data_IF_727486274582
#
_entry.id   IF_727486274582
#
_cell.length_a   1.000
_cell.length_b   1.000
_cell.length_c   1.000
_cell.angle_alpha   90.00
_cell.angle_beta   90.00
_cell.angle_gamma   90.00
#
_symmetry.space_group_name_H-M   'P 1'
#
loop_
_entity.id
_entity.type
_entity.pdbx_description
1 polymer ?
#
# COMPACT_ATOMS: atom_id res chain seq x y z
N UNK A 1 -25.38 -2.78 -14.41
CA UNK A 1 -24.40 -2.58 -13.36
C UNK A 1 -24.35 -3.81 -13.13
N UNK A 2 -22.65 -4.82 -13.51
CA UNK A 2 -22.51 -5.77 -12.85
C UNK A 2 -22.49 -5.49 -11.71
N UNK A 3 -22.43 -6.32 -10.79
CA UNK A 3 -22.59 -6.87 -9.44
C UNK A 3 -20.84 -6.62 -8.81
N UNK A 4 -20.68 -6.21 -7.83
CA UNK A 4 -19.29 -6.43 -7.37
C UNK A 4 -18.73 -7.87 -7.21
N UNK A 5 -19.96 -9.05 -7.00
CA UNK A 5 -19.77 -10.27 -7.16
C UNK A 5 -19.20 -10.93 -8.26
N UNK A 6 -20.03 -10.25 -9.13
CA UNK A 6 -19.51 -10.37 -10.88
C UNK A 6 -18.17 -10.29 -11.14
N UNK A 7 -17.75 -9.15 -10.87
CA UNK A 7 -16.61 -8.49 -10.94
C UNK A 7 -14.93 -9.27 -10.22
N UNK A 8 -15.30 -9.94 -9.02
CA UNK A 8 -14.66 -9.97 -8.30
C UNK A 8 -14.57 -11.51 -8.66
N UNK A 9 -15.44 -12.52 -9.24
CA UNK A 9 -15.49 -13.67 -9.61
C UNK A 9 -14.71 -13.80 -10.73
N UNK A 10 -14.54 -12.70 -11.47
CA UNK A 10 -14.31 -12.90 -12.59
C UNK A 10 -12.72 -12.87 -12.72
N UNK A 11 -12.02 -11.97 -11.57
CA UNK A 11 -10.92 -12.08 -11.35
C UNK A 11 -9.80 -12.77 -12.38
N UNK A 12 -8.56 -13.11 -12.71
CA UNK A 12 -8.06 -13.91 -12.96
C UNK A 12 -6.37 -13.49 -13.08
N UNK A 13 -5.45 -14.25 -12.52
CA UNK A 13 -4.02 -13.72 -12.73
C UNK A 13 -3.45 -13.42 -13.96
N UNK A 14 -3.28 -12.09 -14.52
CA UNK A 14 -2.74 -11.79 -15.93
C UNK A 14 -1.45 -11.16 -15.71
N UNK A 15 -1.11 -11.45 -14.21
CA UNK A 15 0.67 -10.81 -14.40
C UNK A 15 0.92 -11.82 -12.98
N UNK A 16 2.68 -11.83 -13.05
CA UNK A 16 2.85 -12.34 -11.43
C UNK A 16 4.29 -11.90 -12.06
N UNK A 17 5.11 -11.34 -10.89
CA UNK A 17 6.31 -10.75 -10.67
C UNK A 17 6.79 -11.49 -9.53
N UNK A 18 8.10 -12.49 -9.37
CA UNK A 18 8.62 -12.54 -8.00
C UNK A 18 10.02 -12.67 -8.80
N UNK A 19 10.50 -11.83 -7.88
CA UNK A 19 12.21 -11.07 -7.81
C UNK A 19 12.68 -12.68 -6.90
N UNK A 20 13.26 -13.64 -7.61
CA UNK A 20 14.47 -14.97 -7.07
C UNK A 20 15.24 -14.72 -6.28
N UNK A 21 16.40 -13.76 -7.07
CA UNK A 21 17.54 -13.63 -6.51
C UNK A 21 17.67 -12.93 -4.92
N UNK A 22 16.43 -12.28 -4.73
CA UNK A 22 16.62 -10.99 -3.25
C UNK A 22 15.14 -11.32 -2.77
N UNK A 23 14.90 -12.40 -2.20
CA UNK A 23 13.43 -12.80 -1.92
C UNK A 23 12.83 -12.13 -0.77
N UNK A 24 12.09 -10.69 -0.60
CA UNK A 24 11.46 -10.07 -0.04
C UNK A 24 10.09 -10.21 0.12
N UNK A 25 9.33 -10.31 1.50
CA UNK A 25 7.96 -9.99 1.92
C UNK A 25 7.90 -8.31 1.21
N UNK A 26 6.16 -8.81 0.29
CA UNK A 26 5.81 -7.32 0.22
C UNK A 26 5.00 -6.55 0.93
N UNK A 27 5.15 -5.74 1.45
CA UNK A 27 4.87 -5.55 3.15
C UNK A 27 3.61 -3.82 2.41
N UNK A 28 3.35 -3.27 1.72
CA UNK A 28 2.32 -2.15 1.14
C UNK A 28 2.74 -1.72 -0.23
N UNK A 29 1.48 -1.38 -1.05
CA UNK A 29 1.67 -0.99 -2.22
C UNK A 29 0.83 -0.08 -2.50
N UNK A 30 0.86 1.25 -3.17
CA UNK A 30 0.68 2.16 -3.43
C UNK A 30 0.74 2.08 -5.22
N UNK A 31 -0.18 2.83 -5.92
CA UNK A 31 -0.23 3.63 -7.20
C UNK A 31 -0.23 4.76 -7.50
N UNK A 32 0.56 5.23 -8.88
CA UNK A 32 0.71 6.55 -9.43
C UNK A 32 -1.06 6.82 -9.71
N UNK A 33 -0.97 8.08 -9.36
CA UNK A 33 -2.83 8.29 -9.29
C UNK A 33 -3.48 9.05 -10.52
N UNK A 34 -2.26 9.79 -11.51
CA UNK A 34 -2.40 10.56 -12.78
C UNK A 34 -3.62 10.12 -13.74
N UNK A 35 -4.39 10.69 -14.12
CA UNK A 35 -5.19 10.45 -14.96
C UNK A 35 -4.85 11.16 -16.56
N UNK A 36 -3.60 11.50 -16.54
CA UNK A 36 -3.45 12.13 -18.12
C UNK A 36 -2.38 10.61 -18.53
N UNK A 37 -3.77 10.35 -20.44
CA UNK A 37 -3.51 9.26 -20.95
C UNK A 37 -1.91 8.63 -21.15
N UNK A 38 -0.73 9.79 -21.23
CA UNK A 38 0.41 9.76 -20.96
C UNK A 38 1.23 9.57 -20.01
N UNK A 39 0.41 9.25 -19.06
CA UNK A 39 1.27 8.83 -17.68
C UNK A 39 1.69 7.24 -17.47
N UNK A 40 3.13 7.02 -16.98
CA UNK A 40 3.29 6.12 -16.79
C UNK A 40 2.88 5.28 -15.62
N UNK A 41 1.83 4.54 -15.79
CA UNK A 41 0.88 3.73 -14.45
C UNK A 41 2.45 2.94 -13.64
N UNK A 42 2.50 3.21 -12.47
CA UNK A 42 3.45 3.10 -11.60
C UNK A 42 2.64 2.44 -10.57
N UNK A 43 3.43 1.04 -10.15
CA UNK A 43 3.04 0.53 -8.65
C UNK A 43 4.25 0.83 -7.84
N UNK A 44 4.62 1.27 -6.67
CA UNK A 44 5.20 1.31 -5.91
C UNK A 44 4.91 0.08 -4.51
N UNK A 45 5.90 -0.38 -4.33
CA UNK A 45 6.17 -1.90 -3.37
C UNK A 45 7.55 -1.38 -2.30
N UNK A 46 6.72 -1.45 -0.81
CA UNK A 46 7.51 -1.62 0.28
C UNK A 46 8.10 -3.35 0.58
N UNK A 47 9.56 -3.40 0.78
CA UNK A 47 10.46 -4.55 0.91
C UNK A 47 10.30 -4.88 1.85
N UNK A 48 10.38 -6.28 2.81
CA UNK A 48 11.11 -5.93 4.08
C UNK A 48 12.71 -6.18 4.07
N UNK A 49 13.67 -6.33 2.75
CA UNK A 49 14.87 -5.85 2.88
C UNK A 49 15.47 -4.88 2.69
N UNK A 50 14.15 -3.72 3.29
CA UNK A 50 14.50 -1.74 3.39
C UNK A 50 14.31 -1.69 1.88
N UNK A 51 14.29 -2.21 0.56
CA UNK A 51 14.38 -1.71 -0.34
C UNK A 51 12.92 -1.45 -1.14
N UNK A 52 12.66 0.19 -1.51
CA UNK A 52 11.21 0.50 -2.29
C UNK A 52 11.32 0.12 -3.50
N UNK A 53 10.48 -0.71 -4.50
CA UNK A 53 10.68 -1.18 -5.82
C UNK A 53 9.50 0.02 -6.50
N UNK A 54 9.30 -0.14 -7.69
CA UNK A 54 8.81 0.73 -8.64
C UNK A 54 8.55 -0.30 -10.06
N UNK A 55 7.52 -0.59 -9.94
CA UNK A 55 7.28 -1.67 -11.28
C UNK A 55 6.41 -0.57 -12.35
N UNK A 56 6.58 -0.88 -13.35
CA UNK A 56 4.86 -0.38 -14.70
C UNK A 56 4.41 -1.67 -14.20
N UNK A 57 2.86 -1.06 -13.90
CA UNK A 57 1.45 -1.88 -13.64
C UNK A 57 1.00 -2.21 -14.21
N UNK A 58 1.25 -2.39 -15.55
CA UNK A 58 0.56 -2.97 -16.72
C UNK A 58 1.47 -4.27 -16.61
N UNK A 59 2.71 -3.94 -16.97
CA UNK A 59 3.85 -5.66 -17.58
C UNK A 59 4.25 -6.13 -15.77
N UNK A 60 4.00 -5.74 -14.66
CA UNK A 60 5.07 -5.98 -13.56
C UNK A 60 6.38 -5.89 -13.72
N UNK A 61 7.15 -4.96 -15.36
CA UNK A 61 8.43 -4.83 -15.48
C UNK A 61 8.62 -3.89 -14.04
N UNK A 62 9.92 -4.27 -13.27
CA UNK A 62 10.73 -3.95 -12.62
C UNK A 62 11.51 -2.51 -12.93
N UNK A 63 11.02 -1.04 -13.08
CA UNK A 63 11.83 -0.31 -13.48
C UNK A 63 12.83 0.77 -12.20
N UNK A 64 12.87 0.73 -11.33
CA UNK A 64 13.40 1.17 -10.01
C UNK A 64 13.49 0.46 -8.94
N UNK A 65 14.77 0.40 -8.46
CA UNK A 65 14.90 0.10 -7.18
C UNK A 65 15.33 1.09 -5.89
N UNK A 66 14.96 1.71 -4.71
CA UNK A 66 15.52 2.17 -4.02
C UNK A 66 16.17 1.84 -2.62
N UNK A 67 17.47 1.46 -2.44
CA UNK A 67 18.07 0.91 -1.20
C UNK A 67 18.82 1.85 -0.07
N UNK A 68 18.07 3.18 -0.40
CA UNK A 68 18.35 4.91 0.49
C UNK A 68 17.97 4.51 2.52
N UNK A 69 17.03 3.59 3.13
CA UNK A 69 16.59 3.54 3.83
C UNK A 69 17.33 2.48 5.06
N UNK A 70 18.43 2.95 6.40
CA UNK A 70 18.63 1.98 7.21
C UNK A 70 17.91 1.36 7.81
N UNK A 71 16.32 1.52 8.20
CA UNK A 71 15.79 1.21 8.75
C UNK A 71 14.31 0.31 8.22
N UNK A 72 13.35 0.15 9.10
CA UNK A 72 12.09 -1.11 7.98
C UNK A 72 11.51 0.25 7.26
N UNK A 73 10.95 -0.14 6.55
CA UNK A 73 9.66 0.44 5.88
C UNK A 73 8.50 0.83 6.26
N UNK A 74 7.86 1.63 6.62
CA UNK A 74 6.26 1.32 7.05
C UNK A 74 5.46 1.70 6.19
N UNK A 75 5.81 2.04 4.97
CA UNK A 75 4.53 2.41 3.77
C UNK A 75 5.45 2.88 2.87
N UNK A 76 4.83 3.62 1.12
CA UNK A 76 5.09 4.08 0.36
C UNK A 76 3.82 4.22 -0.02
N UNK A 77 4.34 5.99 -0.46
CA UNK A 77 2.81 6.71 -1.30
C UNK A 77 3.30 7.68 -2.32
N UNK A 78 2.60 7.63 -3.26
CA UNK A 78 2.59 8.18 -4.33
C UNK A 78 1.70 9.63 -4.25
N UNK A 79 2.50 10.52 -4.82
CA UNK A 79 1.77 11.72 -4.56
C UNK A 79 0.04 12.13 -5.62
N UNK A 80 -0.61 12.83 -5.18
CA UNK A 80 -2.11 12.38 -5.72
C UNK A 80 -2.19 13.56 -7.05
N UNK A 81 -0.76 14.84 -7.16
CA UNK A 81 -1.06 15.68 -8.22
C UNK A 81 0.10 15.32 -9.03
N UNK A 82 1.07 14.25 -9.20
CA UNK A 82 2.13 13.96 -9.76
C UNK A 82 2.65 12.58 -9.43
N UNK A 83 2.74 11.81 -10.93
CA UNK A 83 2.80 10.12 -10.74
C UNK A 83 4.64 10.04 -10.35
N UNK A 84 5.53 11.33 -10.61
CA UNK A 84 6.84 11.15 -10.68
C UNK A 84 7.21 11.03 -9.06
N UNK A 85 6.49 11.38 -7.77
CA UNK A 85 7.04 11.64 -6.80
C UNK A 85 6.00 10.91 -5.69
N UNK A 86 7.10 9.84 -5.24
CA UNK A 86 6.85 8.72 -4.38
C UNK A 86 7.74 8.92 -3.05
N UNK A 87 6.59 9.12 -1.95
CA UNK A 87 7.35 9.23 -0.26
C UNK A 87 7.40 8.04 0.32
N UNK A 88 8.08 7.85 1.02
CA UNK A 88 8.39 6.63 2.22
C UNK A 88 8.71 6.80 3.57
N UNK A 89 7.62 6.51 4.08
CA UNK A 89 8.14 6.43 5.82
C UNK A 89 9.43 4.97 6.51
N UNK A 90 10.05 5.48 6.96
CA UNK A 90 11.06 4.33 7.52
C UNK A 90 11.07 5.03 9.10
N UNK A 91 11.10 3.51 9.69
CA UNK A 91 11.59 3.47 11.29
C UNK A 91 12.50 4.46 11.65
N UNK A 92 13.72 5.22 11.06
CA UNK A 92 14.58 5.70 11.53
C UNK A 92 14.32 7.15 11.68
N UNK A 93 12.70 7.79 11.71
CA UNK A 93 12.34 8.60 12.04
C UNK A 93 12.47 9.47 10.79
N UNK A 94 12.29 9.71 9.43
CA UNK A 94 12.59 9.87 8.55
C UNK A 94 11.60 9.41 7.28
N UNK A 95 10.76 10.77 6.41
CA UNK A 95 10.26 10.11 5.07
C UNK A 95 10.92 11.09 4.36
N UNK A 96 11.07 10.26 2.95
CA UNK A 96 11.96 10.66 2.00
C UNK A 96 11.06 10.99 0.53
N UNK A 97 11.62 11.52 -0.20
CA UNK A 97 10.47 11.93 -1.51
C UNK A 97 11.80 11.31 -2.55
N UNK A 98 10.90 11.12 -3.54
CA UNK A 98 11.71 10.34 -4.78
C UNK A 98 11.30 10.81 -5.91
N UNK A 99 12.12 11.07 -6.80
CA UNK A 99 11.68 11.57 -8.10
C UNK A 99 11.37 10.07 -8.79
N UNK A 100 10.67 9.71 -9.68
CA UNK A 100 10.87 8.17 -9.81
C UNK A 100 11.61 8.18 -11.66
N UNK A 101 11.51 9.44 -12.28
CA UNK A 101 12.30 9.52 -13.30
C UNK A 101 13.73 9.31 -13.09
N UNK A 102 14.44 9.58 -11.49
CA UNK A 102 15.98 9.62 -11.70
C UNK A 102 16.00 8.07 -11.59
N UNK A 103 17.54 7.86 -11.97
CA UNK A 103 17.91 7.17 -11.78
C UNK A 103 18.97 6.87 -10.13
N UNK A 104 18.92 7.89 -9.62
CA UNK A 104 20.10 7.61 -8.43
C UNK A 104 19.13 7.64 -7.67
N UNK A 105 19.96 7.15 -6.37
CA UNK A 105 19.24 7.07 -4.94
C UNK A 105 19.00 8.24 -4.13
N UNK A 106 19.55 9.21 -4.73
CA UNK A 106 18.77 10.70 -3.73
C UNK A 106 18.16 11.07 -3.73
N UNK A 107 17.41 11.37 -2.82
CA UNK A 107 16.44 12.13 -2.49
C UNK A 107 16.22 13.42 -3.04
N UNK A 108 14.75 13.85 -3.46
CA UNK A 108 14.31 15.17 -3.47
C UNK A 108 14.14 16.04 -2.83
N UNK A 109 13.33 15.48 -1.34
CA UNK A 109 12.95 16.12 -0.64
C UNK A 109 13.23 14.71 1.00
N UNK A 110 13.40 15.60 1.67
CA UNK A 110 14.03 14.67 3.14
C UNK A 110 13.00 15.46 3.93
N UNK A 111 12.38 14.87 5.30
CA UNK A 111 11.77 15.10 6.74
C UNK A 111 11.82 14.31 7.20
N UNK A 112 12.19 14.87 8.46
CA UNK A 112 12.55 14.33 9.85
C UNK A 112 11.92 15.17 10.81
N UNK A 113 11.73 13.48 11.95
CA UNK A 113 10.97 14.17 12.85
C UNK A 113 12.07 14.55 13.83
N UNK A 114 11.62 14.65 15.52
CA UNK A 114 12.38 14.69 16.60
C UNK A 114 13.36 13.54 16.34
N UNK A 115 14.49 13.72 17.32
CA UNK A 115 15.76 12.68 17.01
C UNK A 115 14.92 10.87 17.79
N UNK A 116 14.57 11.29 18.65
CA UNK A 116 13.49 9.72 19.40
C UNK A 116 12.61 9.17 18.44
N UNK A 117 11.69 10.24 17.67
CA UNK A 117 10.75 9.82 17.10
C UNK A 117 10.99 8.57 15.67
N UNK A 118 10.20 7.22 16.18
CA UNK A 118 9.95 6.04 15.35
C UNK A 118 8.71 6.07 14.39
N UNK A 119 9.16 6.46 13.47
CA UNK A 119 7.55 6.65 12.29
C UNK A 119 7.00 4.78 12.09
N UNK A 120 6.07 5.03 12.67
CA UNK A 120 4.79 3.78 12.21
C UNK A 120 4.12 3.92 11.18
N UNK A 121 3.53 4.80 11.14
CA UNK A 121 2.21 5.49 10.13
C UNK A 121 2.70 6.75 9.04
N UNK A 122 2.16 7.10 8.43
CA UNK A 122 2.47 8.10 7.25
C UNK A 122 1.30 8.21 6.24
N UNK A 123 0.68 9.48 5.53
CA UNK A 123 0.12 9.96 4.64
C UNK A 123 0.88 11.22 4.15
N UNK A 124 -0.13 11.39 3.14
CA UNK A 124 0.02 12.75 2.34
C UNK A 124 -1.04 12.89 1.73
N UNK A 125 -1.53 14.80 1.92
CA UNK A 125 -2.98 15.37 2.07
C UNK A 125 -3.53 14.89 0.56
N UNK A 126 -4.43 14.90 0.02
CA UNK A 126 -5.22 14.80 -1.44
C UNK A 126 -4.53 15.91 -2.37
N UNK A 127 -4.32 17.35 -1.74
CA UNK A 127 -3.53 18.36 -2.76
C UNK A 127 -2.11 18.19 -2.39
N UNK A 128 -1.07 17.13 -2.35
CA UNK A 128 0.48 17.47 -1.79
C UNK A 128 1.19 18.48 -0.92
N UNK A 129 0.38 19.19 -0.38
CA UNK A 129 0.62 20.04 0.43
C UNK A 129 1.39 19.62 1.93
N UNK A 130 1.41 18.49 2.31
CA UNK A 130 0.69 18.28 4.04
C UNK A 130 1.33 16.54 3.88
N UNK A 131 2.43 16.31 4.55
CA UNK A 131 2.82 15.32 5.11
C UNK A 131 2.83 15.21 6.50
N UNK A 132 1.94 14.26 7.15
CA UNK A 132 1.76 13.72 8.73
C UNK A 132 2.57 12.37 9.09
N UNK A 133 3.03 11.92 9.90
CA UNK A 133 3.40 11.06 10.27
C UNK A 133 2.90 10.64 11.85
N UNK A 134 2.59 9.29 12.05
CA UNK A 134 1.94 8.84 13.41
C UNK A 134 3.72 8.06 13.67
N UNK A 135 3.48 8.72 15.31
CA UNK A 135 5.05 7.91 16.02
C UNK A 135 4.30 7.07 16.68
N UNK A 136 5.59 5.65 16.74
CA UNK A 136 5.96 5.21 18.39
C UNK A 136 5.47 5.28 19.82
N UNK A 137 4.91 4.95 20.70
CA UNK A 137 5.02 5.27 22.09
C UNK A 137 6.99 5.70 22.18
N UNK A 138 6.72 6.72 23.26
CA UNK A 138 8.53 6.56 23.40
C UNK A 138 7.98 7.68 24.60
N UNK A 139 8.30 7.13 25.91
CA UNK A 139 8.05 7.64 27.45
C UNK A 139 6.75 8.44 28.11
N UNK A 140 5.93 7.72 27.57
CA UNK A 140 4.12 7.85 27.33
C UNK A 140 4.22 9.34 26.56
N UNK A 141 4.65 9.59 25.47
CA UNK A 141 4.33 10.56 24.16
C UNK A 141 4.66 9.55 23.30
N UNK A 142 3.31 10.37 22.32
CA UNK A 142 3.20 10.01 20.92
C UNK A 142 3.05 10.93 19.82
N UNK A 143 3.09 10.81 18.82
CA UNK A 143 3.24 12.57 18.29
C UNK A 143 2.63 12.13 16.58
N UNK A 144 1.59 12.77 16.53
CA UNK A 144 1.65 13.15 14.72
C UNK A 144 2.29 14.50 14.42
N UNK A 145 3.26 14.17 13.50
CA UNK A 145 4.51 15.26 13.32
C UNK A 145 3.82 15.57 11.90
N UNK A 146 3.68 16.77 11.26
CA UNK A 146 3.13 17.54 10.47
C UNK A 146 4.59 18.21 9.16
N UNK A 147 4.33 17.92 7.92
CA UNK A 147 5.25 18.70 7.50
C UNK A 147 4.66 20.03 6.25
N UNK A 148 5.30 20.89 5.78
CA UNK A 148 5.24 21.46 4.26
C UNK A 148 5.85 20.29 3.23
N UNK A 149 5.09 19.99 2.34
CA UNK A 149 5.71 18.93 1.07
C UNK A 149 5.89 19.81 0.09
N UNK A 150 5.58 20.97 0.11
CA UNK A 150 5.90 22.26 -1.10
C UNK A 150 7.26 21.90 -1.61
N UNK A 151 7.70 21.21 -2.60
CA UNK A 151 8.95 21.53 -3.23
C UNK A 151 9.77 22.77 -3.27
N UNK A 152 10.87 23.36 -2.44
CA UNK A 152 11.75 24.49 -2.26
C UNK A 152 12.41 24.25 -3.70
N UNK A 153 12.77 25.59 -4.53
CA UNK A 153 13.71 25.49 -5.37
C UNK A 153 14.64 25.31 -5.03
N UNK A 154 15.17 25.66 -3.68
CA UNK A 154 16.66 25.79 -3.37
C UNK A 154 16.82 24.20 -3.01
N UNK A 155 17.46 23.54 -3.99
CA UNK A 155 18.00 21.78 -3.55
C UNK A 155 19.21 21.97 -2.42
N UNK A 156 18.69 22.25 -1.09
CA UNK A 156 19.85 22.28 -0.16
C UNK A 156 19.17 20.98 0.71
N UNK A 157 20.22 20.00 0.87
CA UNK A 157 20.46 18.69 1.88
C UNK A 157 19.70 18.45 2.72
N UNK A 158 19.45 19.57 3.11
CA UNK A 158 18.84 20.22 4.65
C UNK A 158 17.47 19.56 4.90
N UNK A 159 17.42 18.34 5.77
CA UNK A 159 16.00 17.72 5.93
C UNK A 159 15.02 18.93 6.25
N UNK A 160 13.54 19.33 6.11
CA UNK A 160 12.73 19.85 6.29
C UNK A 160 11.97 19.50 7.94
N UNK A 161 11.96 20.78 8.60
CA UNK A 161 11.76 20.66 10.34
C UNK A 161 10.04 20.30 10.05
N UNK A 162 9.68 20.23 11.08
CA UNK A 162 8.16 19.64 11.26
C UNK A 162 7.29 21.77 11.19
N UNK A 163 6.14 21.39 11.03
CA UNK A 163 5.73 22.37 11.32
C UNK A 163 4.58 22.26 12.23
N UNK A 164 4.40 21.55 12.72
CA UNK A 164 3.66 21.08 14.27
C UNK A 164 3.75 19.98 14.66
N UNK A 165 3.13 19.55 15.97
CA UNK A 165 2.87 18.29 16.40
C UNK A 165 1.68 18.35 17.16
N UNK A 166 0.89 17.17 17.50
CA UNK A 166 -0.49 16.83 17.81
C UNK A 166 0.23 15.72 19.41
N UNK A 167 0.01 15.61 20.19
CA UNK A 167 0.62 15.00 21.28
C UNK A 167 -0.44 14.83 22.51
N UNK A 168 -1.12 14.92 22.12
CA UNK A 168 -2.66 15.67 23.57
C UNK A 168 -3.94 14.25 22.99
N UNK A 169 -3.68 14.01 21.54
CA UNK A 169 -4.92 12.63 21.74
C UNK A 169 -4.96 11.63 21.56
N UNK A 170 -3.47 10.90 21.46
CA UNK A 170 -3.35 9.42 21.70
C UNK A 170 -2.27 9.17 22.71
N UNK A 171 -2.30 8.13 23.51
CA UNK A 171 -1.60 7.40 24.88
C UNK A 171 -1.00 6.54 24.13
N UNK A 172 -1.05 5.84 23.25
CA UNK A 172 -0.20 4.49 22.72
C UNK A 172 0.02 4.80 21.06
N UNK A 173 0.88 3.69 20.17
CA UNK A 173 1.37 3.85 19.08
C UNK A 173 0.29 4.26 18.33
N UNK A 174 0.95 4.99 17.45
CA UNK A 174 -0.16 5.81 15.86
C UNK A 174 -0.13 4.77 14.85
N UNK A 175 -0.76 3.89 14.87
CA UNK A 175 -0.20 2.54 13.92
C UNK A 175 -1.07 3.42 12.34
N UNK A 176 -2.00 4.25 12.29
CA UNK A 176 -2.22 4.25 10.91
C UNK A 176 -2.44 6.00 10.46
N UNK A 177 -2.12 6.93 9.91
CA UNK A 177 -2.68 7.59 9.51
C UNK A 177 -3.52 7.98 8.21
N UNK A 178 -4.66 8.56 7.87
CA UNK A 178 -5.07 8.46 6.43
C UNK A 178 -5.69 10.29 6.69
N UNK A 179 -5.33 10.59 5.58
CA UNK A 179 -6.23 11.69 4.86
C UNK A 179 -7.54 11.63 4.51
N UNK A 180 -8.14 12.75 4.28
CA UNK A 180 -9.64 12.65 4.17
C UNK A 180 -9.48 12.69 2.03
N UNK A 181 -9.61 11.98 1.21
CA UNK A 181 -9.46 11.71 0.04
C UNK A 181 -10.11 13.09 -0.97
N UNK A 182 -10.99 13.76 -0.32
CA UNK A 182 -10.98 15.13 -1.01
C UNK A 182 -10.90 16.44 -0.41
N UNK A 183 -11.17 16.12 1.08
CA UNK A 183 -10.79 17.43 1.89
C UNK A 183 -9.45 17.57 2.19
N UNK A 184 -8.14 18.36 1.81
CA UNK A 184 -7.02 18.42 2.07
C UNK A 184 -6.26 18.68 3.66
N UNK A 185 -7.57 19.49 4.34
CA UNK A 185 -7.39 19.93 5.75
C UNK A 185 -8.46 18.76 6.52
N UNK A 186 -8.62 17.36 6.35
CA UNK A 186 -9.03 16.57 7.06
C UNK A 186 -8.33 15.29 7.12
N UNK A 187 -7.83 15.03 8.29
CA UNK A 187 -6.98 13.71 8.32
C UNK A 187 -7.59 12.68 9.67
N UNK A 188 -7.56 11.28 9.50
CA UNK A 188 -8.24 10.55 10.63
C UNK A 188 -6.47 9.81 10.96
N UNK A 189 -6.18 9.66 12.18
CA UNK A 189 -5.67 8.73 12.69
C UNK A 189 -6.14 7.21 13.89
N UNK A 190 -5.17 6.40 13.94
CA UNK A 190 -6.19 4.95 14.83
C UNK A 190 -4.59 4.90 15.47
N UNK A 191 -4.69 4.18 16.70
CA UNK A 191 -3.74 4.22 17.63
C UNK A 191 -4.35 2.57 18.45
N UNK A 192 -2.93 2.13 18.91
CA UNK A 192 -3.18 0.92 19.65
C UNK A 192 -4.16 1.14 20.85
N UNK A 193 -4.24 2.64 21.72
CA UNK A 193 -5.28 2.77 22.26
C UNK A 193 -6.37 2.60 21.88
N UNK A 194 -7.28 2.21 20.96
CA UNK A 194 -8.08 1.91 20.62
C UNK A 194 -8.75 3.11 20.17
N UNK A 195 -8.30 4.56 19.99
CA UNK A 195 -9.22 5.29 19.31
C UNK A 195 -8.71 5.65 17.87
N UNK A 196 -9.97 5.79 17.12
CA UNK A 196 -9.94 6.65 16.11
C UNK A 196 -10.32 8.22 16.20
N UNK A 197 -9.23 9.30 15.44
CA UNK A 197 -9.11 10.59 15.81
C UNK A 197 -9.32 11.11 14.70
N UNK A 198 -10.19 12.57 14.43
CA UNK A 198 -10.14 13.34 13.27
C UNK A 198 -9.97 14.38 13.57
N UNK A 199 -9.52 14.86 12.52
CA UNK A 199 -8.73 16.55 12.83
C UNK A 199 -8.89 17.33 11.59
N UNK A 200 -9.76 18.37 11.89
CA UNK A 200 -9.37 19.86 10.65
C UNK A 200 -7.75 20.18 11.07
N UNK A 201 -7.13 20.30 10.66
CA UNK A 201 -5.36 20.91 10.25
C UNK A 201 -5.65 22.20 10.14
N UNK A 202 -6.75 22.78 9.89
CA UNK A 202 -6.91 24.68 9.69
C UNK A 202 -7.03 25.18 10.94
N UNK A 203 -7.20 24.33 11.89
CA UNK A 203 -7.58 25.01 13.50
C UNK A 203 -5.50 25.02 14.08
N UNK A 204 -5.44 26.18 15.08
CA UNK A 204 -4.41 26.60 15.43
C UNK A 204 -3.94 25.84 16.57
N UNK A 205 -4.66 24.82 17.47
CA UNK A 205 -4.06 24.05 18.55
C UNK A 205 -5.10 22.89 17.99
N UNK A 206 -4.37 22.21 19.02
CA UNK A 206 -4.79 20.46 18.57
C UNK A 206 -6.46 20.26 19.01
N UNK A 207 -6.99 20.76 20.31
CA UNK A 207 -8.01 20.72 21.10
C UNK A 207 -9.23 21.30 19.89
N UNK A 208 -9.06 22.35 19.25
CA UNK A 208 -9.78 22.84 18.86
C UNK A 208 -9.51 22.16 17.42
N UNK A 209 -8.97 21.35 17.08
CA UNK A 209 -8.33 20.59 15.48
C UNK A 209 -9.36 19.43 15.28
N UNK A 210 -9.54 18.83 16.63
CA UNK A 210 -10.09 17.35 16.95
C UNK A 210 -11.60 17.62 16.63
N UNK A 211 -12.26 17.28 15.54
CA UNK A 211 -13.53 17.02 15.58
C UNK A 211 -14.37 15.98 15.98
N UNK A 212 -13.52 14.20 16.00
CA UNK A 212 -14.15 13.48 16.67
C UNK A 212 -13.73 12.16 17.01
N UNK A 213 -13.80 11.50 17.97
CA UNK A 213 -13.37 10.59 18.89
C UNK A 213 -14.04 9.52 18.32
N UNK A 214 -13.89 8.11 18.12
CA UNK A 214 -14.33 7.11 17.71
C UNK A 214 -13.55 6.10 18.53
N UNK A 215 -14.43 5.25 19.47
CA UNK A 215 -13.73 4.01 20.81
C UNK A 215 -14.27 2.91 19.83
N UNK A 216 -13.33 2.10 19.57
CA UNK A 216 -12.80 0.62 18.77
C UNK A 216 -12.90 0.02 19.93
N UNK A 217 -12.93 0.00 21.37
CA UNK A 217 -12.47 -0.97 21.90
C UNK A 217 -11.33 -1.75 22.28
N UNK A 218 -10.86 -1.66 20.83
CA UNK A 218 -9.34 -2.41 20.77
C UNK A 218 -8.74 -1.66 19.51
N UNK A 219 -7.07 -2.31 19.88
CA UNK A 219 -5.70 -1.82 19.39
C UNK A 219 -6.23 -1.40 17.93
N UNK A 220 -6.46 -0.18 17.23
CA UNK A 220 -6.75 0.06 15.82
C UNK A 220 -5.26 -0.62 15.24
N UNK A 221 -5.05 -0.76 13.48
CA UNK A 221 -4.44 -1.79 13.05
C UNK A 221 -4.66 -0.94 12.14
N UNK A 222 -5.63 -0.53 11.28
CA UNK A 222 -6.18 -0.08 10.03
C UNK A 222 -7.24 0.78 9.99
N UNK A 223 -7.32 2.08 9.34
CA UNK A 223 -8.55 2.79 9.20
C UNK A 223 -8.74 3.62 7.46
N UNK A 224 -9.59 3.78 7.14
CA UNK A 224 -10.04 4.57 6.17
C UNK A 224 -11.43 5.12 5.92
N UNK A 225 -11.29 5.94 5.08
CA UNK A 225 -12.54 6.91 4.75
C UNK A 225 -13.62 5.91 4.30
N UNK A 226 -14.80 6.15 4.35
CA UNK A 226 -16.30 5.65 3.73
C UNK A 226 -17.14 6.19 3.49
N UNK A 227 -18.75 5.74 2.89
CA UNK A 227 -19.62 6.35 2.31
C UNK A 227 -19.36 7.52 1.71
N UNK A 228 -20.91 8.35 1.40
CA UNK A 228 -20.92 9.05 0.02
C UNK A 228 -20.32 10.77 0.48
N UNK A 229 -19.56 11.38 -0.17
CA UNK A 229 -18.77 12.47 0.19
C UNK A 229 -18.08 12.33 1.49
N UNK A 230 -17.17 10.83 1.81
CA UNK A 230 -16.86 10.32 2.70
C UNK A 230 -16.94 10.78 4.41
N UNK A 231 -18.06 10.78 4.54
CA UNK A 231 -18.21 11.10 5.60
C UNK A 231 -18.38 10.41 6.81
N UNK A 232 -18.18 8.90 6.46
CA UNK A 232 -17.72 7.62 7.50
C UNK A 232 -16.27 7.71 7.83
N UNK A 233 -16.21 7.17 8.83
CA UNK A 233 -14.64 6.11 8.99
C UNK A 233 -15.09 4.87 9.59
N UNK A 234 -14.06 3.82 8.95
CA UNK A 234 -14.26 2.61 9.38
C UNK A 234 -12.66 2.52 9.98
N UNK A 235 -12.26 1.48 10.83
CA UNK A 235 -11.11 0.85 11.31
C UNK A 235 -11.37 -1.08 11.50
N UNK A 236 -10.33 -1.43 11.68
CA UNK A 236 -10.13 -2.67 11.82
C UNK A 236 -8.64 -2.85 12.94
N UNK A 237 -8.46 -3.65 14.02
CA UNK A 237 -8.03 -3.49 15.01
C UNK A 237 -7.27 -5.14 14.90
N UNK A 238 -6.15 -5.34 15.69
CA UNK A 238 -5.51 -6.22 16.05
C UNK A 238 -5.88 -7.78 16.48
N UNK A 239 -7.04 -7.27 17.00
CA UNK A 239 -7.68 -8.92 17.22
C UNK A 239 -8.64 -9.57 16.26
N UNK A 240 -8.51 -8.90 14.60
CA UNK A 240 -9.21 -9.03 13.80
C UNK A 240 -10.86 -8.17 13.91
N UNK A 241 -11.04 -7.23 14.40
CA UNK A 241 -12.03 -6.49 14.75
C UNK A 241 -12.39 -5.40 13.38
N UNK A 242 -13.82 -5.01 13.65
CA UNK A 242 -14.03 -4.33 12.13
C UNK A 242 -14.81 -3.16 12.83
N UNK A 243 -15.14 -1.74 12.69
CA UNK A 243 -15.63 -0.80 13.30
C UNK A 243 -15.85 0.05 12.59
N UNK A 244 -17.19 0.93 12.62
CA UNK A 244 -17.64 1.99 11.22
C UNK A 244 -18.57 2.90 11.86
N UNK A 245 -17.90 4.37 11.40
CA UNK A 245 -19.03 5.29 12.29
C UNK A 245 -19.27 6.12 10.84
N UNK A 246 -20.60 6.80 11.59
CA UNK A 246 -21.18 7.97 10.94
C UNK A 246 -20.82 9.41 11.70
N UNK A 247 -20.09 10.25 10.65
CA UNK A 247 -19.55 11.60 11.31
C UNK A 247 -20.10 12.86 10.83
N UNK A 248 -21.21 12.25 10.14
CA UNK A 248 -22.45 13.75 9.24
C UNK A 248 -23.19 14.15 10.36
N UNK A 249 -23.54 14.02 12.03
CA UNK A 249 -23.50 14.41 12.71
C UNK A 249 -22.22 15.10 14.06
N UNK A 250 -21.54 16.05 13.64
CA UNK A 250 -20.05 16.18 14.52
C UNK A 250 -20.45 16.73 15.98
N UNK A 251 -22.05 17.27 15.45
CA UNK A 251 -22.37 18.18 16.51
C UNK A 251 -22.73 17.08 18.26
N UNK A 252 -23.05 15.81 17.84
CA UNK A 252 -22.87 14.99 18.62
C UNK A 252 -21.82 14.29 19.65
N UNK A 253 -22.09 14.69 20.82
CA UNK A 253 -20.78 14.15 21.77
C UNK A 253 -20.03 12.77 21.66
N UNK A 254 -20.47 11.76 20.77
CA UNK A 254 -20.14 10.71 19.77
C UNK A 254 -20.60 10.50 18.80
N UNK A 255 -19.86 10.09 17.46
CA UNK A 255 -19.72 9.58 16.46
C UNK A 255 -21.04 8.41 16.36
N UNK A 256 -21.90 8.62 15.81
CA UNK A 256 -22.83 7.75 15.61
C UNK A 256 -22.58 6.05 14.83
N UNK A 257 -22.12 5.21 16.10
CA UNK A 257 -21.72 3.85 15.32
C UNK A 257 -22.40 2.93 14.45
N UNK A 258 -22.22 2.92 13.51
CA UNK A 258 -23.56 1.76 12.10
C UNK A 258 -23.05 0.53 12.20
N UNK A 259 -21.68 0.02 12.66
CA UNK A 259 -21.34 -1.67 12.80
C UNK A 259 -19.82 -1.90 13.86
N UNK A 260 -20.31 -2.38 14.68
CA UNK A 260 -19.13 -2.93 15.82
C UNK A 260 -19.07 -4.08 15.71
N UNK A 261 -17.82 -5.37 15.11
CA UNK A 261 -17.71 -6.43 15.14
C UNK A 261 -16.24 -6.82 15.67
N UNK A 262 -16.07 -7.38 17.11
CA UNK A 262 -15.41 -8.23 17.52
C UNK A 262 -14.42 -8.84 17.14
N UNK A 263 -14.81 -9.67 16.23
CA UNK A 263 -13.90 -10.74 15.59
C UNK A 263 -14.60 -10.81 14.45
N UNK A 264 -14.22 -10.77 13.14
CA UNK A 264 -14.60 -11.09 11.90
C UNK A 264 -14.91 -12.33 11.23
N UNK A 265 -13.34 -12.99 11.79
CA UNK A 265 -13.65 -14.53 11.65
C UNK A 265 -14.36 -15.24 12.07
N UNK A 266 -15.37 -15.03 13.55
CA UNK A 266 -16.29 -15.34 14.34
C UNK A 266 -17.26 -15.49 13.58
N UNK A 267 -17.95 -14.44 12.47
CA UNK A 267 -19.30 -14.00 12.18
C UNK A 267 -19.21 -14.35 10.39
N UNK A 268 -17.94 -14.38 10.02
CA UNK A 268 -17.79 -14.60 8.35
C UNK A 268 -17.79 -16.02 8.03
N UNK A 269 -18.71 -16.44 7.46
CA UNK A 269 -18.73 -18.04 7.19
C UNK A 269 -18.06 -18.61 6.05
N UNK A 270 -17.23 -19.19 6.05
CA UNK A 270 -16.65 -19.23 4.14
C UNK A 270 -16.67 -20.67 4.11
N UNK A 271 -17.03 -21.38 3.13
CA UNK A 271 -16.92 -22.88 2.54
C UNK A 271 -15.54 -23.56 2.80
N UNK A 272 -15.21 -24.72 3.37
CA UNK A 272 -13.60 -25.18 3.64
C UNK A 272 -12.57 -24.44 3.31
N UNK A 273 -13.00 -22.90 4.25
CA UNK A 273 -11.55 -21.94 4.60
C UNK A 273 -12.09 -21.57 5.95
N UNK A 274 -10.81 -20.91 6.22
CA UNK A 274 -11.09 -20.40 7.81
C UNK A 274 -10.62 -18.64 6.83
N UNK A 275 -11.00 -17.54 7.54
CA UNK A 275 -10.43 -16.23 7.62
C UNK A 275 -9.71 -16.05 8.89
N UNK A 276 -8.00 -16.04 8.37
CA UNK A 276 -6.84 -15.87 9.28
C UNK A 276 -6.88 -14.68 9.66
N UNK A 277 -7.05 -13.88 8.95
CA UNK A 277 -6.56 -12.11 9.06
C UNK A 277 -6.82 -11.33 8.40
N UNK A 278 -7.08 -9.59 8.97
CA UNK A 278 -7.63 -8.75 7.64
C UNK A 278 -6.28 -8.28 7.16
N UNK A 279 -6.89 -7.91 6.05
CA UNK A 279 -5.27 -7.19 5.15
C UNK A 279 -5.56 -5.82 5.31
N UNK A 280 -7.21 -5.41 5.28
CA UNK A 280 -7.44 -3.71 5.14
C UNK A 280 -8.83 -3.21 4.18
N UNK A 281 -9.33 -2.18 4.07
CA UNK A 281 -10.61 -2.19 3.42
C UNK A 281 -10.65 -1.36 2.36
N UNK A 282 -11.74 -1.36 1.81
CA UNK A 282 -11.75 0.06 0.21
C UNK A 282 -13.57 0.34 0.30
N UNK A 283 -13.35 1.72 0.31
CA UNK A 283 -14.83 2.41 0.03
C UNK A 283 -15.07 1.95 -1.62
N UNK A 284 -15.85 1.13 -2.11
CA UNK A 284 -15.46 1.18 -3.50
C UNK A 284 -17.31 2.07 -4.19
N UNK A 285 -16.89 3.23 -5.00
CA UNK A 285 -17.72 4.31 -4.92
C UNK A 285 -19.03 4.18 -6.23
N UNK A 286 -18.19 3.33 -6.94
CA UNK A 286 -19.55 2.80 -8.25
C UNK A 286 -20.30 2.33 -7.68
N UNK A 287 -20.08 1.34 -6.46
CA UNK A 287 -20.99 0.88 -6.04
C UNK A 287 -21.82 1.47 -4.73
N UNK A 288 -21.02 2.14 -4.24
CA UNK A 288 -21.75 2.63 -2.76
C UNK A 288 -21.38 2.12 -1.71
N UNK A 289 -20.18 0.87 -1.71
CA UNK A 289 -20.50 -0.42 -0.92
C UNK A 289 -18.82 0.13 0.20
N UNK A 290 -19.20 -0.45 1.36
CA UNK A 290 -17.37 -0.88 2.23
C UNK A 290 -17.00 -1.95 2.59
N UNK A 291 -16.10 -2.49 1.71
CA UNK A 291 -15.35 -4.01 1.81
C UNK A 291 -14.21 -3.73 2.53
N UNK A 292 -14.08 -4.94 3.02
CA UNK A 292 -12.94 -5.63 3.26
C UNK A 292 -12.23 -6.62 3.00
N UNK A 293 -10.86 -6.67 2.83
CA UNK A 293 -10.01 -7.31 2.39
C UNK A 293 -9.47 -8.36 3.15
N UNK A 294 -9.79 -9.76 3.40
CA UNK A 294 -9.23 -10.79 4.53
C UNK A 294 -8.51 -11.60 3.98
N UNK A 295 -7.46 -12.16 4.17
CA UNK A 295 -6.52 -13.32 3.93
C UNK A 295 -6.66 -14.72 4.68
N UNK A 296 -5.94 -15.70 4.20
CA UNK A 296 -5.62 -17.44 4.60
C UNK A 296 -3.79 -17.23 4.97
N UNK A 297 -3.35 -17.74 5.93
CA UNK A 297 -1.89 -18.03 5.73
C UNK A 297 -1.77 -19.18 4.49
N UNK A 298 -2.58 -20.02 3.97
CA UNK A 298 -2.07 -20.08 2.52
C UNK A 298 -2.27 -19.61 1.30
N UNK A 299 -2.41 -18.23 1.75
CA UNK A 299 -2.67 -17.09 -0.01
C UNK A 299 -4.09 -17.04 -0.92
N UNK A 300 -4.91 -17.39 -0.40
CA UNK A 300 -6.54 -17.02 -0.14
C UNK A 300 -6.91 -15.93 -0.06
N UNK A 301 -7.44 -15.06 -0.56
CA UNK A 301 -8.11 -13.43 -0.37
C UNK A 301 -9.40 -13.68 -0.48
N UNK A 302 -10.16 -13.24 0.24
CA UNK A 302 -11.41 -13.80 0.74
C UNK A 302 -12.13 -11.29 0.66
N UNK A 303 -13.15 -11.25 -0.32
CA UNK A 303 -14.05 -10.33 -0.62
C UNK A 303 -15.14 -10.41 0.73
N UNK A 304 -15.10 -9.34 1.67
CA UNK A 304 -16.29 -8.96 2.45
C UNK A 304 -16.79 -7.79 2.55
N UNK A 305 -18.15 -7.78 2.25
CA UNK A 305 -19.08 -6.85 1.74
C UNK A 305 -19.69 -6.28 3.65
N UNK A 306 -19.38 -4.73 4.25
CA UNK A 306 -19.84 -4.29 4.98
C UNK A 306 -21.13 -3.85 4.78
N UNK A 307 -22.26 -4.66 5.18
CA UNK A 307 -23.65 -3.70 5.38
C UNK A 307 -23.93 -3.11 6.63
N UNK A 308 -24.79 -2.29 6.86
CA UNK A 308 -25.42 -1.58 8.32
C UNK A 308 -26.03 -2.86 8.93
N UNK A 309 -26.33 -3.95 8.63
CA UNK A 309 -26.98 -5.41 8.96
C UNK A 309 -26.13 -6.52 9.05
N UNK A 310 -24.77 -6.05 8.81
CA UNK A 310 -23.55 -7.06 9.57
C UNK A 310 -22.93 -7.28 8.23
N UNK A 311 -22.12 -8.32 7.88
CA UNK A 311 -20.80 -8.65 7.12
C UNK A 311 -21.08 -9.86 5.85
N UNK A 312 -21.04 -9.91 4.79
CA UNK A 312 -21.19 -11.14 4.20
C UNK A 312 -19.98 -11.23 2.70
N UNK A 313 -19.94 -12.12 2.78
CA UNK A 313 -18.77 -12.89 1.67
C UNK A 313 -19.22 -12.87 0.71
N UNK A 314 -18.12 -11.52 -0.01
CA UNK A 314 -18.41 -11.85 -1.72
C UNK A 314 -17.80 -12.90 -2.59
N UNK A 315 -17.00 -12.92 -2.33
CA UNK A 315 -15.90 -14.27 -2.86
C UNK A 315 -14.47 -14.63 -2.83
N UNK A 316 -14.16 -15.87 -3.09
CA UNK A 316 -12.77 -15.66 -3.02
C UNK A 316 -12.01 -15.90 -4.26
N UNK A 317 -10.58 -14.93 -3.90
CA UNK A 317 -9.38 -15.83 -4.92
C UNK A 317 -8.53 -17.16 -4.96
N UNK A 318 -8.57 -17.55 -5.38
CA UNK A 318 -7.72 -18.96 -4.68
C UNK A 318 -6.57 -18.86 -5.90
N UNK A 319 -5.54 -19.66 -5.64
CA UNK A 319 -3.96 -19.86 -6.50
C UNK A 319 -3.22 -18.75 -6.75
N UNK A 320 -3.59 -18.12 -6.05
CA UNK A 320 -2.36 -16.74 -6.18
C UNK A 320 -0.84 -16.61 -5.25
N UNK A 321 -1.52 -16.16 -4.18
CA UNK A 321 -0.02 -16.34 -3.42
C UNK A 321 -0.40 -17.92 -2.59
N UNK A 322 0.99 -17.76 -2.40
CA UNK A 322 1.39 -19.39 -1.46
C UNK A 322 1.46 -18.94 0.05
N UNK A 323 1.85 -17.82 0.31
CA UNK A 323 1.50 -17.51 2.01
C UNK A 323 0.49 -15.95 2.16
N UNK A 324 0.81 -15.47 3.21
CA UNK A 324 0.16 -14.39 3.57
C UNK A 324 0.11 -13.35 2.78
N UNK A 325 -0.65 -12.36 2.30
CA UNK A 325 -0.88 -11.45 2.03
C UNK A 325 -1.19 -10.28 2.71
N UNK A 326 0.13 -9.34 2.27
CA UNK A 326 0.26 -8.06 3.45
C UNK A 326 -0.84 -7.10 3.06
N UNK A 327 -1.12 -6.85 1.38
CA UNK A 327 -1.46 -5.76 1.17
C UNK A 327 -2.35 -6.06 -0.41
N UNK A 328 -2.81 -4.60 -0.87
CA UNK A 328 -3.47 -4.70 -2.03
C UNK A 328 -3.67 -3.44 -2.29
N UNK A 329 -4.21 -3.31 -3.91
CA UNK A 329 -4.50 -1.69 -4.24
C UNK A 329 -5.89 -2.69 -5.03
N UNK A 330 -6.83 -1.63 -5.28
CA UNK A 330 -8.20 -2.23 -6.47
C UNK A 330 -8.30 -0.87 -7.17
N UNK A 331 -7.83 -1.21 -8.31
CA UNK A 331 -8.11 0.08 -8.93
C UNK A 331 -9.24 0.21 -10.08
N UNK A 332 -10.28 1.02 -9.54
CA UNK A 332 -11.95 0.76 -9.69
C UNK A 332 -12.13 1.33 -10.93
N UNK A 333 -11.36 1.88 -11.58
CA UNK A 333 -11.25 1.84 -13.34
C UNK A 333 -11.45 1.26 -14.22
N UNK A 334 -10.44 -0.25 -13.61
CA UNK A 334 -10.03 -0.79 -14.68
C UNK A 334 -10.53 -2.38 -14.11
N UNK A 335 -11.43 -2.41 -13.00
CA UNK A 335 -11.76 -3.41 -12.42
C UNK A 335 -10.24 -4.36 -12.21
N UNK A 336 -9.38 -4.10 -11.68
CA UNK A 336 -8.24 -4.83 -11.67
C UNK A 336 -7.27 -4.55 -10.18
N UNK A 337 -6.97 -5.81 -9.82
CA UNK A 337 -6.78 -6.14 -8.10
C UNK A 337 -4.99 -6.42 -8.44
N UNK A 338 -4.04 -5.66 -7.25
CA UNK A 338 -2.67 -5.82 -7.49
C UNK A 338 -2.94 -6.27 -5.84
N UNK A 339 -2.14 -6.96 -5.48
CA UNK A 339 -1.89 -8.18 -4.15
C UNK A 339 -0.20 -8.15 -4.41
N UNK A 340 0.25 -8.35 -3.10
CA UNK A 340 1.63 -8.47 -2.29
C UNK A 340 1.78 -9.25 -1.24
N UNK A 341 2.71 -10.09 -1.09
CA UNK A 341 2.65 -11.16 -0.09
C UNK A 341 4.03 -11.38 0.29
N UNK A 342 4.23 -12.40 1.37
CA UNK A 342 5.19 -12.68 2.04
C UNK A 342 6.05 -13.78 0.80
N UNK A 343 4.84 -14.25 0.22
CA UNK A 343 5.78 -15.08 -0.78
C UNK A 343 6.42 -14.32 -1.76
N UNK A 344 7.10 -13.66 -1.61
CA UNK A 344 7.93 -12.40 -2.63
C UNK A 344 7.39 -12.40 -3.94
N UNK A 345 5.78 -12.24 -4.19
CA UNK A 345 4.83 -12.37 -5.03
C UNK A 345 4.63 -10.92 -5.36
N UNK A 346 4.29 -10.22 -6.73
CA UNK A 346 3.04 -8.90 -7.07
C UNK A 346 2.33 -9.81 -7.89
N UNK A 347 1.19 -9.93 -7.85
CA UNK A 347 0.17 -10.45 -8.66
C UNK A 347 -0.63 -9.40 -9.16
N UNK A 348 -0.80 -8.97 -10.72
CA UNK A 348 -1.55 -8.42 -11.12
C UNK A 348 -3.30 -9.21 -11.46
N UNK A 349 -4.21 -9.16 -11.63
CA UNK A 349 -5.50 -9.90 -11.28
C UNK A 349 -6.39 -8.91 -12.22
N UNK A 350 -6.64 -9.67 -13.38
CA UNK A 350 -7.76 -8.70 -14.06
C UNK A 350 -8.91 -9.45 -14.64
N UNK A 351 -10.09 -9.12 -14.98
CA UNK A 351 -11.30 -9.87 -15.81
C UNK A 351 -11.22 -10.77 -16.56
N UNK A 352 -11.52 -11.73 -16.64
CA UNK A 352 -11.01 -12.50 -17.41
C UNK A 352 -9.97 -12.82 -18.48
N UNK A 353 -9.05 -12.14 -17.57
CA UNK A 353 -7.91 -12.79 -17.92
C UNK A 353 -7.43 -14.30 -17.80
N UNK A 354 -6.72 -14.68 -18.67
CA UNK A 354 -6.06 -15.90 -18.77
C UNK A 354 -4.08 -15.84 -18.66
N UNK A 355 -3.79 -16.40 -17.27
CA UNK A 355 -2.48 -16.70 -16.85
C UNK A 355 -1.55 -17.04 -18.38
N UNK A 356 -0.99 -16.46 -18.93
CA UNK A 356 0.15 -16.90 -20.12
C UNK A 356 1.30 -17.46 -19.00
N UNK A 357 0.75 -18.72 -19.01
CA UNK A 357 1.95 -19.60 -18.36
C UNK A 357 3.64 -18.93 -18.86
N UNK A 358 4.58 -18.97 -18.25
CA UNK A 358 6.20 -18.60 -18.72
C UNK A 358 6.37 -20.25 -18.99
N UNK A 359 5.43 -20.81 -19.97
CA UNK A 359 6.02 -21.85 -20.86
C UNK A 359 7.58 -21.26 -20.78
N UNK A 360 8.91 -21.62 -20.34
CA UNK A 360 10.48 -21.67 -20.62
C UNK A 360 9.99 -22.45 -21.98
N UNK A 361 10.33 -20.95 -23.05
CA UNK A 361 10.78 -21.49 -24.46
C UNK A 361 12.13 -22.32 -24.16
N UNK A 362 11.74 -24.07 -24.38
CA UNK A 362 13.04 -24.58 -24.04
C UNK A 362 13.97 -23.79 -25.03
N UNK A 363 15.15 -23.51 -24.67
CA UNK A 363 16.01 -23.27 -25.61
C UNK A 363 16.39 -23.86 -26.96
N UNK A 364 16.13 -23.55 -28.26
CA UNK A 364 15.94 -24.50 -29.27
C UNK A 364 18.15 -24.37 -28.91
N UNK A 365 18.46 -25.62 -28.32
CA UNK A 365 19.45 -25.56 -29.55
C UNK A 365 19.49 -26.14 -30.57
N UNK A 366 20.24 -25.23 -31.46
CA UNK A 366 20.64 -25.21 -32.31
C UNK A 366 21.97 -26.17 -32.63
N UNK A 367 22.01 -27.50 -32.86
CA UNK A 367 23.00 -27.99 -33.00
C UNK A 367 23.63 -27.58 -34.34
N UNK A 368 24.41 -26.74 -34.39
CA UNK A 368 25.32 -26.10 -35.49
C UNK A 368 26.54 -27.51 -35.59
N UNK A 369 26.33 -28.45 -36.03
CA UNK A 369 27.19 -28.82 -36.48
C UNK A 369 28.13 -28.55 -37.89
N UNK A 370 28.74 -27.87 -37.27
CA UNK A 370 30.01 -27.02 -37.99
C UNK A 370 31.32 -28.45 -38.26
N UNK A 371 30.84 -29.14 -39.65
CA UNK A 371 32.28 -29.63 -40.11
C UNK A 371 33.12 -28.91 -40.44
N UNK A 372 34.31 -28.95 -39.58
CA UNK A 372 35.64 -28.61 -40.20
C UNK A 372 36.13 -29.45 -40.87
N UNK A 373 36.43 -28.84 -42.45
CA UNK A 373 36.78 -29.07 -43.45
C UNK A 373 38.62 -28.97 -43.40
N UNK A 374 39.22 -30.15 -42.35
CA UNK A 374 40.65 -30.13 -42.47
C UNK A 374 41.36 -30.25 -44.32
N UNK A 375 41.86 -28.79 -44.43
CA UNK A 375 42.61 -28.76 -45.69
C UNK A 375 44.09 -29.82 -45.47
N UNK A 376 44.45 -30.90 -45.79
CA UNK A 376 45.35 -31.64 -45.52
C UNK A 376 46.44 -31.01 -46.80
N UNK A 377 47.52 -30.01 -46.12
CA UNK A 377 48.48 -29.58 -47.01
C UNK A 377 49.66 -30.85 -47.70
N UNK A 378 49.40 -31.23 -48.56
CA UNK A 378 50.12 -31.94 -49.41
C UNK A 378 52.08 -30.90 -49.48
N UNK A 379 52.77 -31.15 -48.55
CA UNK A 379 53.93 -30.88 -49.51
C UNK A 379 55.01 -31.61 -50.18
N UNK A 380 55.03 -31.38 -51.99
CA UNK A 380 55.86 -32.19 -52.46
C UNK A 380 57.34 -31.10 -52.07
N UNK A 381 58.29 -32.25 -51.31
CA UNK A 381 59.89 -31.94 -51.39
C UNK A 381 60.71 -32.50 -52.60
N UNK A 382 61.10 -31.66 -53.64
CA UNK A 382 61.49 -32.05 -54.64
C UNK A 382 63.01 -32.02 -54.23
N UNK A 383 63.48 -32.98 -54.40
CA UNK A 383 65.16 -33.34 -54.84
C UNK A 383 65.22 -32.75 -56.14
N UNK A 384 66.75 -31.98 -55.82
CA UNK A 384 67.51 -31.27 -56.64
C UNK A 384 68.83 -32.34 -56.25
N UNK A 385 69.84 -32.67 -57.54
CA UNK A 385 71.12 -33.27 -57.51
C UNK A 385 71.70 -32.11 -57.41
#
# INVERSE_FOLDING_TARGET
>A
MEKIEEQFANLRIAKRCAIMEDPAYLLDIDVSKSVQAESNHLVAVSCSNKSIRVYNRETLHLLREYNAHPGLLNGVRFAHTSDNKLFSACSDGTIKCWDTRLATQETVQLFRGYPSNVFISFDINCNDLIVCAGTEEVEEDTFMVFWDARSNTDYTSTAKEPLGTYSETHNDDITKICFHPVQPNLVASGSTDGLVNVFDINKEDEDDALLATCNSDSSVSFIGWSGKDYKQVYCMTHTEGFCWWDLSQIDTEEPMTLLQILDVREVVCIENSNLNYLIGGLYHEKTDKLLVVGGTSMGNIHLINCGINGLSLVGTLHGGHSATVRSFYWNMTEDSLLTGGEDAQLLLWKPGAVERSLVKKASMKIASTVKQRVRVHNSHKRKKQ
#
